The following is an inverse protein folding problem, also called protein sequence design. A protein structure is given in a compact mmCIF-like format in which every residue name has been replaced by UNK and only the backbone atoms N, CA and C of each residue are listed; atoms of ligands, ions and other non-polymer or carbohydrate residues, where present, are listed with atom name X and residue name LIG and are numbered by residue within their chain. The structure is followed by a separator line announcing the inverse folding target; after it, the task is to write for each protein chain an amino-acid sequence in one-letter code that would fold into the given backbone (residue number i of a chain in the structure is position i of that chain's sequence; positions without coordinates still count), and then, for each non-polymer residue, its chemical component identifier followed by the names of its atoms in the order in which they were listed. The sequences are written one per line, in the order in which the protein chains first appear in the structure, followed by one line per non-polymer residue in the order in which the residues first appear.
data_IF_853340963910
#
_entry.id   IF_853340963910
#
_cell.length_a   1.000
_cell.length_b   1.000
_cell.length_c   1.000
_cell.angle_alpha   90.00
_cell.angle_beta   90.00
_cell.angle_gamma   90.00
#
_symmetry.space_group_name_H-M   'P 1'
#
loop_
_entity.id
_entity.type
_entity.pdbx_description
1 polymer ?
#
# COMPACT_ATOMS: atom_id res chain seq x y z
N UNK A 1 -10.48 -0.89 -35.78
CA UNK A 1 -9.01 -1.29 -34.81
C UNK A 1 -9.38 -2.59 -34.03
N UNK A 2 -9.07 -3.80 -33.78
CA UNK A 2 -9.42 -4.55 -32.74
C UNK A 2 -8.46 -4.46 -31.60
N UNK A 3 -8.97 -4.15 -30.81
CA UNK A 3 -8.57 -4.41 -28.68
C UNK A 3 -7.80 -5.67 -29.08
N UNK A 4 -6.83 -5.71 -29.05
CA UNK A 4 -5.70 -6.79 -28.58
C UNK A 4 -5.78 -6.86 -27.32
N UNK A 5 -6.05 -7.71 -26.63
CA UNK A 5 -5.81 -7.73 -25.38
C UNK A 5 -4.33 -8.35 -24.86
N UNK A 6 -3.61 -7.17 -23.90
CA UNK A 6 -2.12 -7.48 -24.03
C UNK A 6 -1.82 -9.02 -23.73
N UNK A 7 -1.06 -9.81 -24.15
CA UNK A 7 -0.67 -11.08 -24.38
C UNK A 7 -0.53 -11.30 -22.81
N UNK A 8 -0.96 -12.15 -22.06
CA UNK A 8 -0.65 -12.83 -20.74
C UNK A 8 0.67 -13.01 -20.74
N UNK A 9 1.13 -12.55 -19.51
CA UNK A 9 2.05 -11.97 -19.07
C UNK A 9 3.18 -10.55 -19.18
N UNK A 10 2.75 -9.65 -19.82
CA UNK A 10 2.92 -8.73 -20.32
C UNK A 10 2.88 -7.17 -18.89
N UNK A 11 2.42 -7.85 -17.96
CA UNK A 11 2.25 -6.49 -17.06
C UNK A 11 2.10 -7.21 -15.77
N UNK A 12 1.80 -6.13 -14.59
CA UNK A 12 1.43 -6.88 -13.25
C UNK A 12 0.36 -8.07 -13.37
N UNK A 13 0.26 -8.62 -12.91
CA UNK A 13 -0.89 -9.58 -12.64
C UNK A 13 -1.34 -9.55 -11.53
N UNK A 14 -2.82 -9.82 -10.79
CA UNK A 14 -3.35 -9.96 -9.67
C UNK A 14 -3.73 -11.81 -9.84
N UNK A 15 -2.91 -11.82 -8.50
CA UNK A 15 -3.19 -13.49 -7.93
C UNK A 15 -4.27 -13.30 -6.92
N UNK A 16 -4.69 -14.94 -6.60
CA UNK A 16 -5.73 -15.40 -5.73
C UNK A 16 -5.31 -15.09 -4.38
N UNK A 17 -4.21 -15.09 -4.12
CA UNK A 17 -3.79 -14.58 -2.84
C UNK A 17 -3.66 -12.80 -2.59
N UNK A 18 -3.61 -12.25 -3.70
CA UNK A 18 -3.77 -10.51 -3.56
C UNK A 18 -5.12 -10.28 -3.15
N UNK A 19 -5.96 -11.02 -3.19
CA UNK A 19 -7.25 -10.73 -3.10
C UNK A 19 -7.32 -10.90 -1.58
N UNK A 20 -7.34 -12.36 -1.29
CA UNK A 20 -7.36 -12.25 0.48
C UNK A 20 -6.16 -11.68 1.12
N UNK A 21 -5.44 -11.03 0.95
CA UNK A 21 -4.77 -10.07 1.70
C UNK A 21 -4.52 -8.61 1.17
N UNK A 22 -5.05 -7.99 0.58
CA UNK A 22 -5.24 -6.98 0.52
C UNK A 22 -7.22 -6.59 0.86
N UNK A 23 -8.05 -8.18 1.15
CA UNK A 23 -8.91 -7.24 1.81
C UNK A 23 -8.29 -7.76 3.20
N UNK A 24 -7.30 -7.98 4.04
CA UNK A 24 -6.81 -8.35 5.41
C UNK A 24 -6.67 -6.44 5.59
N UNK A 25 -5.78 -5.99 4.78
CA UNK A 25 -5.26 -4.60 4.58
C UNK A 25 -6.93 -3.33 4.97
N UNK A 26 -7.96 -3.64 4.05
CA UNK A 26 -8.65 -2.93 4.38
C UNK A 26 -9.49 -2.93 5.64
N UNK A 27 -9.27 -4.39 6.37
CA UNK A 27 -9.76 -4.67 7.81
C UNK A 27 -8.84 -4.16 8.54
N UNK A 28 -7.70 -3.76 8.47
CA UNK A 28 -6.36 -3.27 9.26
C UNK A 28 -6.75 -1.43 9.48
N UNK A 29 -7.41 -1.32 7.93
CA UNK A 29 -7.65 0.50 8.14
C UNK A 29 -9.23 0.40 9.24
N UNK A 30 -9.69 -0.50 9.76
CA UNK A 30 -10.52 -0.42 10.11
C UNK A 30 -10.25 -0.06 11.41
N UNK A 31 -9.13 -0.29 11.52
CA UNK A 31 -8.46 -0.34 13.41
C UNK A 31 -7.41 0.81 14.18
N UNK A 32 -7.75 1.38 12.86
CA UNK A 32 -7.24 2.98 12.77
C UNK A 32 -7.69 4.00 14.42
N UNK A 33 -7.01 4.84 14.36
CA UNK A 33 -7.44 5.98 15.58
C UNK A 33 -8.62 7.03 14.82
N UNK A 34 -9.84 7.26 14.83
CA UNK A 34 -10.19 8.48 13.91
C UNK A 34 -9.10 9.64 13.75
N UNK A 35 -8.89 10.19 12.27
CA UNK A 35 -8.56 11.72 11.85
C UNK A 35 -9.59 12.08 11.09
N UNK A 36 -8.94 14.07 11.33
CA UNK A 36 -9.58 14.18 10.36
C UNK A 36 -8.83 15.23 9.08
N UNK A 37 -7.57 14.84 9.51
CA UNK A 37 -6.00 15.69 8.59
C UNK A 37 -5.53 14.12 7.54
N UNK A 38 -5.85 12.72 8.08
CA UNK A 38 -5.00 12.26 7.25
C UNK A 38 -6.06 10.60 7.46
N UNK A 39 -5.56 9.73 6.38
CA UNK A 39 -6.67 8.41 5.97
C UNK A 39 -5.77 7.60 6.84
N UNK A 40 -7.10 6.79 7.13
CA UNK A 40 -6.65 5.46 7.75
C UNK A 40 -6.85 4.62 7.13
N UNK A 41 -5.34 3.88 6.92
CA UNK A 41 -4.88 2.85 5.82
C UNK A 41 -4.81 1.59 7.02
N UNK A 42 -4.50 0.24 6.10
CA UNK A 42 -4.14 -1.12 6.46
C UNK A 42 -3.12 -1.44 5.82
N UNK A 43 -1.48 -2.17 5.82
CA UNK A 43 -0.90 -2.84 4.67
C UNK A 43 -0.50 -3.94 5.73
N UNK A 44 -0.10 -4.96 4.90
CA UNK A 44 0.73 -6.22 5.29
C UNK A 44 2.21 -6.16 4.04
N UNK A 45 2.74 -7.07 4.80
CA UNK A 45 3.93 -7.74 4.02
C UNK A 45 4.11 -8.75 3.89
N UNK A 46 4.35 -9.46 3.13
CA UNK A 46 3.80 -10.84 2.75
C UNK A 46 5.00 -11.54 1.95
N UNK A 47 5.60 -12.89 2.37
CA UNK A 47 6.88 -13.18 1.33
C UNK A 47 6.28 -14.12 -0.07
N UNK A 48 7.41 -14.00 -0.43
CA UNK A 48 7.33 -15.15 -1.85
C UNK A 48 6.39 -16.39 -1.86
N UNK A 49 6.28 -17.06 -0.23
CA UNK A 49 5.96 -18.23 -0.17
C UNK A 49 4.40 -18.16 1.06
N UNK A 50 4.40 -17.04 0.81
CA UNK A 50 2.82 -16.70 1.77
C UNK A 50 2.95 -16.56 2.94
N UNK A 51 4.40 -16.38 3.48
CA UNK A 51 4.63 -16.22 4.67
C UNK A 51 3.96 -14.63 5.16
N UNK A 52 3.29 -14.64 5.91
CA UNK A 52 2.64 -12.89 6.05
C UNK A 52 4.24 -12.35 7.42
N UNK A 53 5.20 -11.40 6.96
CA UNK A 53 6.06 -10.96 7.59
C UNK A 53 5.74 -9.99 8.19
N UNK A 54 4.79 -8.64 8.57
CA UNK A 54 4.40 -8.04 9.55
C UNK A 54 2.77 -7.24 8.55
N UNK A 55 2.29 -6.91 9.41
CA UNK A 55 0.86 -5.83 9.51
C UNK A 55 1.39 -4.68 10.09
N UNK A 56 0.72 -3.98 9.36
CA UNK A 56 -0.10 -2.22 10.02
C UNK A 56 -0.61 -1.62 10.00
N UNK A 57 -1.25 -0.28 10.53
CA UNK A 57 -2.20 0.27 10.67
C UNK A 57 -1.42 1.60 10.71
N UNK A 58 -2.17 2.98 9.84
CA UNK A 58 -2.41 4.18 10.10
C UNK A 58 -2.21 4.50 11.55
N UNK A 59 -1.05 5.45 12.49
CA UNK A 59 -1.19 5.88 13.76
C UNK A 59 -1.17 4.57 14.95
N UNK A 60 -0.62 3.62 14.25
CA UNK A 60 -0.48 2.47 14.99
C UNK A 60 0.32 2.58 16.27
N UNK A 61 -0.13 2.37 17.18
CA UNK A 61 0.67 2.80 18.88
C UNK A 61 0.14 3.82 19.16
N UNK A 62 1.40 4.41 19.67
CA UNK A 62 2.11 5.88 20.56
C UNK A 62 2.18 6.87 18.98
N UNK A 63 2.49 6.48 17.73
CA UNK A 63 2.86 7.36 17.05
C UNK A 63 1.75 8.58 15.39
N UNK A 64 1.35 9.29 16.20
CA UNK A 64 0.32 9.86 15.86
C UNK A 64 0.43 10.11 14.34
N UNK A 65 1.51 9.86 13.86
CA UNK A 65 1.62 10.30 12.37
C UNK A 65 2.31 9.48 11.39
N UNK A 66 2.31 7.69 12.15
CA UNK A 66 3.05 6.59 11.34
C UNK A 66 1.88 6.42 10.50
N UNK A 67 2.35 5.98 9.14
CA UNK A 67 1.70 5.84 8.25
C UNK A 67 1.45 3.81 8.66
N UNK A 68 0.48 3.03 7.83
CA UNK A 68 0.63 1.65 7.92
C UNK A 68 1.90 1.15 6.91
N UNK A 69 2.50 1.28 6.18
CA UNK A 69 3.41 0.74 5.24
C UNK A 69 4.62 0.80 6.50
N UNK A 70 4.86 2.29 6.61
CA UNK A 70 5.86 1.82 8.05
C UNK A 70 6.02 1.77 8.82
N UNK A 71 4.70 1.80 9.56
CA UNK A 71 4.27 0.68 10.62
C UNK A 71 4.68 -0.94 10.26
N UNK A 72 4.31 -1.26 9.19
CA UNK A 72 4.61 -2.89 9.02
C UNK A 72 6.13 -3.01 8.55
N UNK A 73 6.29 -2.18 7.95
CA UNK A 73 8.13 -2.27 7.31
C UNK A 73 9.17 -2.16 8.60
N UNK A 74 8.82 -0.83 9.76
CA UNK A 74 9.44 -0.94 11.23
C UNK A 74 8.99 -2.60 11.75
N UNK A 75 8.88 -3.88 11.81
CA UNK A 75 8.71 -4.66 12.58
C UNK A 75 9.27 -5.43 11.72
N UNK A 76 10.11 -5.50 10.52
CA UNK A 76 10.84 -5.88 9.70
C UNK A 76 12.44 -5.69 9.95
N UNK A 77 13.48 -6.77 9.58
CA UNK A 77 15.12 -6.24 9.77
C UNK A 77 15.24 -5.61 8.38
N UNK A 78 15.64 -4.81 8.37
CA UNK A 78 16.35 -4.13 7.44
C UNK A 78 16.65 -4.85 6.62
N UNK A 79 17.82 -5.65 6.79
CA UNK A 79 17.99 -6.86 6.00
C UNK A 79 17.39 -8.41 5.78
N UNK A 80 16.41 -8.42 6.16
CA UNK A 80 15.58 -9.71 5.49
C UNK A 80 15.42 -9.51 4.07
N UNK A 81 16.13 -11.23 3.52
CA UNK A 81 16.49 -11.35 2.61
C UNK A 81 15.09 -11.58 1.77
N UNK A 82 13.72 -11.52 2.43
CA UNK A 82 12.59 -12.25 2.00
C UNK A 82 11.85 -10.72 1.14
N UNK A 83 12.39 -9.53 1.99
CA UNK A 83 12.07 -8.52 1.17
C UNK A 83 12.11 -8.15 -0.23
N UNK A 84 12.79 -8.51 -1.42
CA UNK A 84 13.53 -8.81 -2.27
C UNK A 84 12.21 -9.46 -3.30
N UNK A 85 11.52 -10.43 -2.65
CA UNK A 85 10.74 -11.07 -3.32
C UNK A 85 9.28 -10.78 -3.04
N UNK A 86 8.77 -9.83 -2.00
CA UNK A 86 7.83 -9.81 -1.11
C UNK A 86 7.10 -8.71 -1.86
N UNK A 87 5.82 -8.88 -1.56
CA UNK A 87 4.74 -8.40 -1.63
C UNK A 87 3.85 -7.48 -0.30
N UNK A 88 4.17 -5.83 -0.69
CA UNK A 88 3.16 -5.23 -0.20
C UNK A 88 1.78 -5.12 -0.71
N UNK A 89 1.00 -4.50 0.48
CA UNK A 89 -0.73 -5.00 0.08
C UNK A 89 -0.55 -3.58 1.45
N UNK A 90 -2.00 -2.58 0.69
CA UNK A 90 -2.09 -1.84 1.15
C UNK A 90 -3.10 -0.80 0.65
N UNK A 91 -4.01 -0.42 1.48
CA UNK A 91 -5.44 -0.71 0.88
C UNK A 91 -5.37 1.31 0.25
N UNK A 92 -4.49 1.68 0.73
CA UNK A 92 -4.10 3.08 -0.06
C UNK A 92 -3.05 3.10 -0.80
N UNK A 93 -2.48 3.69 -1.84
CA UNK A 93 -1.58 3.71 -2.58
C UNK A 93 -0.73 4.00 -1.79
N UNK A 94 0.44 3.80 -1.69
CA UNK A 94 1.80 4.46 -0.65
C UNK A 94 1.94 5.52 -1.12
N UNK A 95 1.93 6.77 0.12
CA UNK A 95 2.67 7.90 -0.42
C UNK A 95 3.81 8.38 -1.68
N UNK A 96 3.76 9.21 -2.32
CA UNK A 96 4.80 10.05 -3.10
C UNK A 96 5.38 10.84 -1.95
N UNK A 97 4.80 11.72 -1.12
CA UNK A 97 5.00 12.57 -0.61
C UNK A 97 4.13 12.99 0.69
N UNK A 98 5.00 13.76 1.47
CA UNK A 98 4.17 13.62 3.05
C UNK A 98 5.50 14.76 4.40
N UNK A 99 4.65 15.11 4.45
CA UNK A 99 5.45 16.11 5.60
C UNK A 99 5.67 15.65 7.15
N UNK A 100 5.37 14.80 7.59
CA UNK A 100 5.45 14.04 8.79
C UNK A 100 6.48 13.37 9.11
N UNK A 101 7.59 12.91 7.83
CA UNK A 101 8.60 12.19 7.88
C UNK A 101 9.76 12.36 6.88
N UNK A 102 10.55 12.54 6.61
CA UNK A 102 11.31 12.35 5.22
C UNK A 102 11.37 12.07 4.24
N UNK A 103 10.74 11.03 4.47
CA UNK A 103 11.04 9.74 3.53
C UNK A 103 9.15 9.24 3.27
N UNK A 104 8.42 9.24 2.10
CA UNK A 104 7.16 8.76 1.87
C UNK A 104 7.76 7.47 1.64
N UNK A 105 5.95 6.99 1.68
CA UNK A 105 6.42 5.70 2.15
C UNK A 105 6.85 4.89 0.57
N UNK A 106 6.07 5.39 -0.50
CA UNK A 106 6.96 5.04 -2.05
C UNK A 106 8.17 4.50 -1.36
N UNK A 107 8.78 5.57 -1.16
CA UNK A 107 10.40 5.35 -0.87
C UNK A 107 10.70 4.32 -0.39
N UNK A 108 10.29 4.78 1.34
CA UNK A 108 10.42 3.47 2.36
C UNK A 108 10.24 1.75 1.74
N UNK A 109 9.63 1.92 1.19
CA UNK A 109 9.44 0.35 0.13
C UNK A 109 10.35 -0.04 -0.66
N UNK A 110 10.69 0.92 -1.55
CA UNK A 110 11.46 0.54 -2.66
C UNK A 110 13.23 0.49 -1.66
N UNK A 111 13.37 1.08 -0.95
CA UNK A 111 14.54 1.61 0.01
C UNK A 111 14.81 -0.34 0.82
N UNK A 112 13.27 -0.77 0.82
CA UNK A 112 13.60 -1.88 1.80
C UNK A 112 14.12 -2.95 0.52
N UNK A 113 13.91 -2.77 -0.58
CA UNK A 113 13.72 -4.00 -1.41
C UNK A 113 13.11 -4.71 -2.35
N UNK A 114 11.61 -4.12 -1.84
CA UNK A 114 10.06 -4.87 -2.68
C UNK A 114 10.24 -4.27 -3.84
N UNK A 115 9.43 -5.30 -4.57
CA UNK A 115 9.55 -4.79 -5.88
C UNK A 115 7.92 -5.37 -6.43
N UNK A 116 7.30 -5.60 -5.96
CA UNK A 116 5.79 -5.27 -6.03
C UNK A 116 4.71 -5.03 -4.66
N UNK A 117 4.01 -4.76 -5.16
CA UNK A 117 2.84 -3.92 -4.30
C UNK A 117 1.39 -3.60 -4.99
N UNK A 118 0.28 -4.15 -4.59
CA UNK A 118 -1.18 -4.36 -4.48
C UNK A 118 -1.58 -3.10 -3.71
N UNK A 119 -2.24 -2.44 -4.35
CA UNK A 119 -3.51 -1.24 -3.82
C UNK A 119 -5.12 -1.10 -4.02
N UNK A 120 -5.86 -0.64 -3.19
CA UNK A 120 -7.21 -0.89 -3.61
C UNK A 120 -7.94 0.14 -3.83
N UNK A 121 -7.21 1.51 -4.05
CA UNK A 121 -7.52 2.76 -4.40
C UNK A 121 -6.36 3.73 -4.12
N UNK A 122 -6.58 4.75 -5.04
CA UNK A 122 -5.19 5.76 -5.09
C UNK A 122 -5.87 6.91 -4.61
N UNK A 123 -4.37 7.31 -4.08
CA UNK A 123 -4.36 8.74 -2.92
C UNK A 123 -4.92 10.09 -3.65
N UNK A 124 -6.12 10.32 -3.52
CA UNK A 124 -6.89 11.34 -3.95
C UNK A 124 -6.12 13.10 -2.86
N UNK A 125 -6.30 13.90 -3.89
CA UNK A 125 -5.82 15.32 -3.77
C UNK A 125 -6.13 16.17 -2.42
N UNK A 126 -7.10 15.32 -1.40
CA UNK A 126 -7.91 15.79 -0.03
C UNK A 126 -6.11 16.31 0.74
N UNK A 127 -5.46 15.56 0.82
CA UNK A 127 -3.94 16.28 1.84
C UNK A 127 -2.95 16.71 0.75
N UNK A 128 -2.69 16.00 -0.32
CA UNK A 128 -1.60 15.71 -1.27
C UNK A 128 -2.01 16.13 -2.14
N UNK A 129 -1.52 16.99 -3.00
CA UNK A 129 -1.77 17.27 -4.44
C UNK A 129 -0.82 16.61 -5.41
N UNK A 130 -1.64 16.47 -6.23
CA UNK A 130 -1.08 15.04 -7.56
C UNK A 130 0.28 14.65 -6.79
N UNK A 131 -0.43 13.61 -5.90
CA UNK A 131 -0.45 12.28 -5.84
C UNK A 131 0.54 11.25 -6.53
N UNK A 132 1.13 10.44 -6.36
CA UNK A 132 1.16 9.15 -7.58
C UNK A 132 2.20 8.12 -7.42
N UNK A 133 1.92 7.86 -6.06
CA UNK A 133 2.79 6.33 -5.37
C UNK A 133 3.48 5.76 -6.21
N UNK A 134 2.13 5.32 -7.14
CA UNK A 134 2.02 4.14 -7.79
C UNK A 134 2.93 4.48 -8.93
N UNK A 135 3.22 5.49 -9.28
CA UNK A 135 4.13 6.05 -10.71
C UNK A 135 5.65 5.92 -10.39
N UNK A 136 5.54 6.81 -9.08
CA UNK A 136 6.94 6.52 -8.48
C UNK A 136 7.80 5.29 -8.35
N UNK A 137 6.70 4.49 -7.48
CA UNK A 137 6.82 2.51 -7.21
C UNK A 137 7.52 2.03 -8.69
N UNK A 138 6.65 2.16 -9.74
CA UNK A 138 6.72 2.09 -11.25
C UNK A 138 7.57 2.46 -11.87
N UNK A 139 8.28 3.88 -12.01
CA UNK A 139 9.88 4.35 -12.11
C UNK A 139 10.57 3.46 -11.65
N UNK A 140 10.50 3.32 -10.33
CA UNK A 140 11.71 2.36 -10.03
C UNK A 140 11.43 0.92 -10.40
N UNK A 141 11.01 0.39 -10.86
CA UNK A 141 11.20 -0.95 -11.15
C UNK A 141 9.85 -2.14 -10.62
N UNK A 142 9.27 -1.73 -9.59
CA UNK A 142 8.09 -2.46 -8.98
C UNK A 142 7.00 -2.84 -9.75
N UNK A 143 6.54 -3.73 -9.69
CA UNK A 143 5.28 -4.12 -10.52
C UNK A 143 4.01 -4.22 -9.10
N UNK A 144 2.96 -3.20 -10.11
CA UNK A 144 2.45 -2.17 -9.01
C UNK A 144 0.66 -2.90 -9.56
N UNK A 145 -0.01 -3.12 -8.86
CA UNK A 145 -1.20 -4.02 -9.12
C UNK A 145 -2.28 -3.07 -8.08
N UNK A 146 -3.21 -2.77 -8.66
CA UNK A 146 -4.17 -1.68 -8.34
C UNK A 146 -5.86 -2.87 -8.54
N UNK A 147 -6.79 -3.07 -7.55
CA UNK A 147 -7.65 -3.95 -7.49
C UNK A 147 -8.85 -3.36 -7.26
N UNK A 148 -9.29 -2.36 -7.80
CA UNK A 148 -10.06 -1.20 -7.73
C UNK A 148 -11.64 -1.99 -6.99
N UNK A 149 -11.94 -3.37 -7.02
CA UNK A 149 -13.11 -3.93 -6.07
C UNK A 149 -13.13 -3.72 -5.00
N UNK A 150 -12.43 -3.50 -4.33
CA UNK A 150 -11.59 -3.10 -2.71
C UNK A 150 -11.53 -1.99 -2.09
N UNK A 151 -12.17 -0.77 -3.41
CA UNK A 151 -11.83 0.55 -3.17
C UNK A 151 -12.94 1.02 -2.01
N UNK A 152 -14.11 -0.12 -2.31
CA UNK A 152 -15.24 0.79 -1.50
C UNK A 152 -14.52 0.48 -0.09
N UNK A 153 -14.12 -0.74 0.08
CA UNK A 153 -13.79 -1.43 1.82
C UNK A 153 -12.47 -0.33 2.37
N UNK A 154 -11.83 0.00 0.98
CA UNK A 154 -10.45 0.70 1.33
C UNK A 154 -11.04 2.07 1.90
N UNK A 155 -12.08 2.79 1.40
CA UNK A 155 -12.90 4.05 1.44
C UNK A 155 -13.70 4.22 2.65
N UNK A 156 -14.15 2.91 3.30
CA UNK A 156 -14.99 3.03 4.46
C UNK A 156 -14.50 3.61 5.93
N UNK A 157 -13.28 3.74 6.12
CA UNK A 157 -13.14 3.86 7.20
C UNK A 157 -12.44 5.78 7.14
N UNK A 158 -12.66 5.74 5.66
CA UNK A 158 -12.31 7.28 5.01
C UNK A 158 -13.44 8.51 4.68
N UNK A 159 -14.59 7.85 5.01
CA UNK A 159 -15.84 8.64 4.63
C UNK A 159 -16.07 10.00 4.59
N UNK A 160 -16.21 10.28 6.21
CA UNK A 160 -16.50 11.57 6.74
C UNK A 160 -14.81 12.63 5.80
N UNK A 161 -13.86 12.07 5.18
CA UNK A 161 -12.83 12.80 4.59
C UNK A 161 -13.03 13.32 2.87
N UNK A 162 -13.86 12.31 2.80
CA UNK A 162 -14.16 12.71 0.78
C UNK A 162 -15.69 12.76 0.51
N UNK A 163 -15.91 13.93 1.29
CA UNK A 163 -17.12 14.73 1.15
C UNK A 163 -17.13 15.88 -0.17
#
# INVERSE_FOLDING_TARGET
MRYEPTAPGTGPRATPADHHWLRLACELATLCPPSRTAFSVGAVVVAADGTELARGYSREGDDPVVHAEEAALAKIGANDPRLASATVYSSLEPCARRASRPAPCARLILDAGVRRVVTAWREPDTFVTAADGNGLLAAHGADVVVLPEYAERAKAPNKHLLS
#
